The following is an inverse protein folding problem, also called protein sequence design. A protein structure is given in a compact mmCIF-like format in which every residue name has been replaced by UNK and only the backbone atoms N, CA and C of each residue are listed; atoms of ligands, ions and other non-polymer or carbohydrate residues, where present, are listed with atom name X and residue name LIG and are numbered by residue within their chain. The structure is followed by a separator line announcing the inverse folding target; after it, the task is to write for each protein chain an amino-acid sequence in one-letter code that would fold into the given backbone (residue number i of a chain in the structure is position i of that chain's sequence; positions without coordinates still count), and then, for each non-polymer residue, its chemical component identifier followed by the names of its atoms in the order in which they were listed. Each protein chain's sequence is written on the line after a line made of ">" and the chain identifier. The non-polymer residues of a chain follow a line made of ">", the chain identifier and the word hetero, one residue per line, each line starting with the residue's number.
data_IF_684210007033
#
_entry.id   IF_684210007033
#
_cell.length_a   1.000
_cell.length_b   1.000
_cell.length_c   1.000
_cell.angle_alpha   90.00
_cell.angle_beta   90.00
_cell.angle_gamma   90.00
#
_symmetry.space_group_name_H-M   'P 1'
#
loop_
_entity.id
_entity.type
_entity.pdbx_description
1 polymer ?
#
# COMPACT_ATOMS: atom_id res chain seq x y z
N UNK A 1 11.32 -58.21 11.11
CA UNK A 1 10.69 -57.14 10.84
C UNK A 1 10.00 -56.38 11.79
N UNK A 2 9.92 -55.05 12.28
CA UNK A 2 9.75 -54.12 12.95
C UNK A 2 8.19 -54.12 12.17
N UNK A 3 7.06 -53.43 13.19
CA UNK A 3 5.69 -53.39 12.39
C UNK A 3 5.52 -51.89 12.65
N UNK A 4 5.56 -51.40 11.58
CA UNK A 4 4.89 -49.69 11.01
C UNK A 4 4.01 -49.52 10.74
N UNK A 5 3.28 -50.31 11.39
CA UNK A 5 1.94 -49.74 10.93
C UNK A 5 1.19 -49.08 11.93
N UNK A 6 1.65 -48.54 13.22
CA UNK A 6 1.82 -47.37 13.67
C UNK A 6 2.92 -46.43 13.97
N UNK A 7 3.47 -45.93 12.41
CA UNK A 7 3.92 -45.15 12.67
C UNK A 7 3.78 -44.22 11.56
N UNK A 8 3.07 -43.12 12.36
CA UNK A 8 2.69 -41.65 11.33
C UNK A 8 4.19 -40.67 11.28
N UNK A 9 4.58 -40.65 10.08
CA UNK A 9 5.50 -39.57 9.38
C UNK A 9 5.05 -38.28 8.89
N UNK A 10 5.02 -37.14 9.94
CA UNK A 10 5.06 -36.05 9.48
C UNK A 10 6.16 -35.71 8.50
N UNK A 11 5.24 -35.28 7.31
CA UNK A 11 5.79 -34.40 6.17
C UNK A 11 5.70 -33.31 5.76
N UNK A 12 6.51 -32.26 5.10
CA UNK A 12 6.34 -31.42 4.83
C UNK A 12 5.75 -31.15 3.38
N UNK A 13 4.50 -30.61 3.00
CA UNK A 13 4.07 -30.71 2.01
C UNK A 13 4.29 -30.21 0.90
N UNK A 14 6.06 -30.19 0.91
CA UNK A 14 6.78 -30.11 -0.30
C UNK A 14 6.97 -31.64 -1.00
N UNK A 15 7.14 -32.29 0.17
CA UNK A 15 7.92 -33.76 -0.05
C UNK A 15 6.67 -34.63 0.27
N UNK A 16 5.52 -34.42 -0.15
CA UNK A 16 4.62 -35.06 -0.41
C UNK A 16 3.90 -35.19 -2.10
N UNK A 17 4.41 -36.41 -2.19
CA UNK A 17 4.15 -37.18 -3.36
C UNK A 17 3.17 -37.90 -3.53
N UNK A 18 2.31 -38.35 -4.93
CA UNK A 18 1.31 -39.01 -5.36
C UNK A 18 1.62 -40.43 -5.35
N UNK A 19 1.21 -41.45 -5.32
CA UNK A 19 1.25 -43.22 -5.60
C UNK A 19 2.12 -43.08 -6.93
N UNK A 20 2.09 -42.03 -7.88
CA UNK A 20 2.71 -41.83 -9.16
C UNK A 20 4.01 -41.52 -9.13
N UNK A 21 4.41 -41.42 -8.04
CA UNK A 21 5.92 -40.69 -7.56
C UNK A 21 5.63 -38.91 -7.87
N UNK A 22 4.63 -38.46 -8.56
CA UNK A 22 4.68 -36.90 -8.99
C UNK A 22 4.35 -35.75 -7.72
N UNK A 23 4.17 -34.91 -8.05
CA UNK A 23 4.31 -33.82 -6.27
C UNK A 23 2.30 -33.79 -6.02
N UNK A 24 2.41 -33.68 -4.98
CA UNK A 24 1.02 -34.03 -4.80
C UNK A 24 0.23 -32.30 -4.42
N UNK A 25 1.04 -31.59 -4.19
CA UNK A 25 0.89 -30.55 -4.25
C UNK A 25 1.80 -29.67 -5.24
N UNK A 26 1.35 -28.38 -5.99
CA UNK A 26 2.08 -27.81 -6.97
C UNK A 26 3.59 -26.82 -6.33
N UNK A 27 3.99 -27.16 -7.10
CA UNK A 27 5.24 -25.82 -6.65
C UNK A 27 4.80 -24.49 -6.46
N UNK A 28 5.41 -23.72 -5.38
CA UNK A 28 5.16 -22.51 -5.15
C UNK A 28 6.51 -21.45 -5.30
N UNK A 29 6.78 -20.64 -6.32
CA UNK A 29 7.48 -20.07 -6.46
C UNK A 29 7.18 -18.27 -6.32
N UNK A 30 7.64 -17.65 -5.87
CA UNK A 30 8.16 -16.30 -5.47
C UNK A 30 9.50 -15.62 -6.23
N UNK A 31 8.63 -14.22 -6.89
CA UNK A 31 9.90 -13.18 -7.26
C UNK A 31 9.31 -12.59 -7.15
N UNK A 32 10.63 -11.47 -7.07
CA UNK A 32 10.56 -9.87 -6.57
C UNK A 32 10.98 -9.48 -7.78
N UNK A 33 9.88 -8.46 -8.39
CA UNK A 33 10.52 -8.01 -9.64
C UNK A 33 11.37 -6.48 -9.41
N UNK A 34 11.94 -5.94 -9.37
CA UNK A 34 12.57 -4.82 -9.01
C UNK A 34 11.72 -3.84 -10.42
N UNK A 35 11.35 -2.41 -9.79
CA UNK A 35 11.96 -1.50 -11.17
C UNK A 35 12.15 -0.25 -10.50
N UNK A 36 12.21 0.52 -11.41
CA UNK A 36 13.31 1.79 -11.49
C UNK A 36 11.92 2.92 -11.15
N UNK A 37 12.37 3.95 -10.70
CA UNK A 37 11.03 5.28 -10.57
C UNK A 37 11.13 5.78 -11.84
N UNK A 38 10.13 6.53 -12.31
CA UNK A 38 10.28 7.40 -13.37
C UNK A 38 10.77 8.85 -12.82
N UNK A 39 11.42 9.72 -13.94
CA UNK A 39 11.74 11.07 -13.22
C UNK A 39 10.99 11.45 -12.16
N UNK A 40 9.86 11.55 -12.65
CA UNK A 40 8.36 12.49 -12.01
C UNK A 40 8.07 11.52 -10.52
N UNK A 41 8.67 10.26 -10.35
CA UNK A 41 8.15 9.62 -9.54
C UNK A 41 9.00 10.13 -8.42
N UNK A 42 10.55 10.27 -9.31
CA UNK A 42 12.19 10.14 -8.15
C UNK A 42 11.85 11.81 -7.62
N UNK A 43 11.03 12.72 -8.23
CA UNK A 43 11.15 14.42 -7.74
C UNK A 43 10.38 14.08 -6.82
N UNK A 44 8.81 13.46 -6.88
CA UNK A 44 8.56 13.42 -5.86
C UNK A 44 8.67 13.31 -4.27
N UNK A 45 9.29 11.65 -4.98
CA UNK A 45 10.33 11.10 -3.44
C UNK A 45 11.35 12.23 -3.10
N UNK A 46 12.09 12.84 -3.66
CA UNK A 46 12.81 13.82 -3.33
C UNK A 46 11.98 15.09 -2.56
N UNK A 47 11.02 15.36 -2.89
CA UNK A 47 10.26 16.38 -2.46
C UNK A 47 9.49 16.12 -1.36
N UNK A 48 8.79 15.06 -1.42
CA UNK A 48 8.62 14.95 -0.18
C UNK A 48 9.59 14.42 1.03
N UNK A 49 10.38 13.65 0.94
CA UNK A 49 11.82 13.63 1.30
C UNK A 49 12.26 15.31 2.22
N UNK A 50 12.31 15.95 0.98
CA UNK A 50 12.98 17.21 1.92
C UNK A 50 12.06 17.85 2.78
N UNK A 51 10.70 17.79 2.27
CA UNK A 51 9.34 18.19 3.71
C UNK A 51 9.30 17.66 4.51
N UNK A 52 9.36 16.32 4.73
CA UNK A 52 9.35 15.96 5.91
C UNK A 52 10.35 16.29 7.05
N UNK A 53 12.40 16.26 5.77
CA UNK A 53 13.11 16.55 6.70
C UNK A 53 13.15 17.66 7.74
N UNK A 54 12.25 18.72 7.06
CA UNK A 54 12.60 19.97 7.54
C UNK A 54 11.74 19.94 8.34
N UNK A 55 10.43 19.47 8.69
CA UNK A 55 9.55 19.02 9.69
C UNK A 55 10.30 18.23 10.61
N UNK A 56 10.59 17.41 10.59
CA UNK A 56 11.73 16.67 11.47
C UNK A 56 13.27 17.53 12.51
N UNK A 57 13.52 18.46 11.40
CA UNK A 57 14.64 19.30 12.11
C UNK A 57 14.29 20.32 12.82
N UNK A 58 12.49 20.91 12.17
CA UNK A 58 11.97 22.09 13.17
C UNK A 58 11.61 21.39 14.61
N UNK A 59 11.01 20.32 14.74
CA UNK A 59 10.44 19.20 15.58
C UNK A 59 11.60 19.05 16.80
N UNK A 60 13.01 18.34 16.39
CA UNK A 60 14.03 18.48 17.28
C UNK A 60 14.43 19.66 17.72
N UNK A 61 14.19 20.92 16.79
CA UNK A 61 14.61 22.22 17.53
C UNK A 61 13.74 22.29 18.85
N UNK A 62 12.55 22.25 18.91
CA UNK A 62 11.77 21.88 20.00
C UNK A 62 12.11 21.68 21.49
N UNK A 63 13.30 20.83 21.57
CA UNK A 63 13.79 20.39 22.48
C UNK A 63 12.69 19.15 23.23
N UNK A 64 11.33 18.60 22.55
CA UNK A 64 10.65 17.98 23.20
C UNK A 64 10.88 16.54 22.94
N UNK A 65 11.50 15.56 23.17
CA UNK A 65 12.18 14.51 22.51
C UNK A 65 10.90 13.51 21.88
N UNK A 66 9.57 13.75 22.94
CA UNK A 66 8.75 13.04 22.37
C UNK A 66 7.97 13.44 21.30
N UNK A 67 8.17 15.19 21.06
CA UNK A 67 7.71 15.53 19.72
C UNK A 67 7.95 15.07 18.49
N UNK A 68 9.62 14.97 18.85
CA UNK A 68 10.47 14.80 17.74
C UNK A 68 10.50 13.20 17.50
N UNK A 69 10.21 12.05 17.93
CA UNK A 69 9.55 10.74 18.10
C UNK A 69 8.35 10.65 16.99
N UNK A 70 6.99 11.56 17.17
CA UNK A 70 6.00 11.56 16.33
C UNK A 70 6.13 12.12 15.02
N UNK A 71 6.94 12.77 14.42
CA UNK A 71 7.21 13.80 12.99
C UNK A 71 8.43 12.69 12.40
N UNK A 72 9.16 11.69 13.03
CA UNK A 72 9.83 10.81 13.01
C UNK A 72 9.34 9.82 11.97
N UNK A 73 8.26 9.42 12.84
CA UNK A 73 7.01 8.62 12.70
C UNK A 73 6.47 8.74 11.30
N UNK A 74 5.95 9.91 11.35
CA UNK A 74 5.16 10.63 10.07
C UNK A 74 6.42 10.56 9.06
N UNK A 75 6.83 10.18 8.99
CA UNK A 75 8.18 10.49 7.55
C UNK A 75 8.24 9.16 7.28
N UNK A 76 7.80 7.81 7.93
CA UNK A 76 7.70 6.94 7.68
C UNK A 76 6.82 6.55 7.05
N UNK A 77 5.82 6.93 7.65
CA UNK A 77 4.47 6.56 7.31
C UNK A 77 4.52 7.17 5.57
N UNK A 78 4.94 8.62 5.77
CA UNK A 78 4.51 9.23 4.50
C UNK A 78 5.80 8.29 3.20
N UNK A 79 6.81 8.02 3.82
CA UNK A 79 7.61 6.92 2.54
C UNK A 79 6.76 5.84 2.55
N UNK A 80 6.12 5.21 3.07
CA UNK A 80 5.54 3.61 3.29
C UNK A 80 4.49 4.43 2.18
N UNK A 81 3.37 5.22 2.56
CA UNK A 81 2.64 5.48 1.18
C UNK A 81 2.83 5.71 0.07
N UNK A 82 3.74 6.61 -0.22
CA UNK A 82 4.59 6.48 -1.29
C UNK A 82 5.52 5.14 -2.02
N UNK A 83 5.74 4.81 -1.59
CA UNK A 83 6.60 3.84 -2.12
C UNK A 83 4.91 2.66 -3.02
N UNK A 84 4.05 2.71 -1.75
CA UNK A 84 3.33 2.05 -2.31
C UNK A 84 2.06 2.50 -3.75
N UNK A 85 2.10 3.58 -3.56
CA UNK A 85 1.30 4.40 -4.93
C UNK A 85 0.79 5.89 -4.73
N UNK A 86 0.53 6.59 -6.32
CA UNK A 86 0.82 7.59 -6.12
C UNK A 86 -0.34 8.00 -5.84
N UNK A 87 -1.79 7.16 -5.63
CA UNK A 87 -2.99 7.55 -5.21
C UNK A 87 -2.87 7.61 -3.48
N UNK A 88 -2.53 6.44 -3.12
CA UNK A 88 -2.35 7.04 -1.14
C UNK A 88 -0.89 7.91 -0.99
N UNK A 89 -0.04 8.45 -1.16
CA UNK A 89 0.81 9.61 -1.19
C UNK A 89 -0.50 10.65 -1.20
N UNK A 90 -1.09 10.19 -2.36
CA UNK A 90 -1.65 11.97 -2.89
C UNK A 90 -2.77 11.99 -1.62
N UNK A 91 -3.34 11.01 -1.13
CA UNK A 91 -4.49 11.48 -0.29
C UNK A 91 -4.37 11.64 1.18
N UNK A 92 -3.19 11.08 1.61
CA UNK A 92 -2.47 11.29 2.43
C UNK A 92 -1.66 12.51 3.03
N UNK A 93 -1.70 13.47 2.21
CA UNK A 93 -1.03 14.95 1.57
C UNK A 93 -2.06 15.24 1.60
N UNK A 94 -3.27 15.21 0.82
CA UNK A 94 -4.28 16.13 0.89
C UNK A 94 -5.44 16.05 2.20
N UNK A 95 -5.32 15.16 2.73
CA UNK A 95 -6.13 14.87 4.53
C UNK A 95 -5.37 15.66 5.39
N UNK A 96 -4.26 15.45 4.91
CA UNK A 96 -3.09 16.73 6.48
C UNK A 96 -3.41 17.85 6.05
N UNK A 97 -3.55 18.34 4.51
CA UNK A 97 -3.35 19.65 3.93
C UNK A 97 -4.59 19.97 4.71
N UNK A 98 -6.01 19.48 4.28
CA UNK A 98 -7.69 19.86 4.90
C UNK A 98 -7.26 20.02 6.13
N UNK A 99 -6.80 19.30 6.89
CA UNK A 99 -7.03 19.35 8.46
C UNK A 99 -6.31 20.43 8.98
N UNK A 100 -4.78 20.81 8.29
CA UNK A 100 -4.36 21.96 8.67
C UNK A 100 -4.76 23.34 8.02
N UNK A 101 -6.12 23.27 7.00
CA UNK A 101 -6.14 24.39 6.39
C UNK A 101 -7.51 24.67 7.24
N UNK A 102 -8.25 23.52 8.19
CA UNK A 102 -9.41 23.74 8.95
C UNK A 102 -8.69 24.43 10.43
N UNK A 103 -7.42 23.32 11.12
CA UNK A 103 -7.03 24.42 11.72
C UNK A 103 -6.60 25.73 12.06
N UNK A 104 -5.88 26.24 10.99
CA UNK A 104 -5.71 27.63 10.49
C UNK A 104 -6.76 28.63 10.68
N UNK A 105 -8.20 28.06 10.06
CA UNK A 105 -9.43 28.87 9.87
C UNK A 105 -9.74 29.31 11.42
N UNK A 106 -10.04 27.97 12.77
CA UNK A 106 -10.10 27.97 14.07
C UNK A 106 -8.84 28.51 14.46
N UNK A 107 -7.80 28.83 14.43
CA UNK A 107 -6.69 29.95 15.23
C UNK A 107 -6.89 31.03 14.88
N UNK A 108 -7.44 31.74 13.33
CA UNK A 108 -7.59 33.09 12.64
C UNK A 108 -8.93 33.27 13.47
N UNK A 109 -9.85 32.47 13.50
CA UNK A 109 -11.22 33.36 14.46
C UNK A 109 -10.58 33.27 16.25
N UNK A 110 -9.72 32.43 16.43
CA UNK A 110 -9.53 32.78 18.02
C UNK A 110 -8.79 33.92 17.80
N UNK A 111 -7.99 34.20 17.26
CA UNK A 111 -6.89 35.73 16.92
C UNK A 111 -7.82 36.61 16.70
N UNK A 112 -8.73 36.74 15.98
CA UNK A 112 -9.78 37.74 15.66
C UNK A 112 -10.76 38.10 16.78
N UNK A 113 -11.07 37.01 18.09
CA UNK A 113 -11.65 37.13 18.60
C UNK A 113 -10.68 38.09 20.67
N UNK A 114 -9.72 38.24 20.57
CA UNK A 114 -9.03 39.23 20.86
C UNK A 114 -8.05 37.59 22.40
N UNK A 115 -8.20 36.27 21.85
CA UNK A 115 -7.63 35.63 22.98
C UNK A 115 -6.47 35.43 22.28
N UNK A 116 -5.13 35.40 23.14
CA UNK A 116 -3.69 35.23 22.78
C UNK A 116 -4.03 33.55 23.02
N UNK A 117 -3.86 33.43 21.10
CA UNK A 117 -3.41 32.43 20.69
C UNK A 117 -1.71 31.83 21.57
N UNK A 118 -1.61 31.43 22.59
CA UNK A 118 -0.14 30.31 22.86
C UNK A 118 -0.23 29.35 22.31
N UNK A 119 1.46 29.61 22.36
CA UNK A 119 2.08 28.32 21.35
C UNK A 119 1.08 26.94 20.77
N UNK A 120 1.07 26.93 19.43
CA UNK A 120 0.56 26.11 18.54
C UNK A 120 0.73 24.82 19.63
N UNK A 121 -0.45 24.41 20.79
CA UNK A 121 -0.36 23.19 21.51
C UNK A 121 -0.92 22.42 20.81
N UNK A 122 -0.18 21.43 19.85
CA UNK A 122 -0.84 20.26 18.83
C UNK A 122 -1.31 19.20 20.73
N UNK A 123 -2.63 19.06 20.69
CA UNK A 123 -3.04 18.04 21.48
C UNK A 123 -2.74 16.59 20.63
N UNK A 124 -1.54 16.50 20.38
CA UNK A 124 -0.97 15.23 19.43
C UNK A 124 -0.93 14.03 20.72
N UNK A 125 -1.20 13.04 20.34
CA UNK A 125 -0.89 11.68 21.34
C UNK A 125 0.81 12.34 21.11
N UNK A 126 1.67 12.33 22.21
CA UNK A 126 3.38 12.27 22.36
C UNK A 126 3.43 10.84 21.84
N UNK A 127 4.33 10.07 20.76
CA UNK A 127 4.73 9.05 20.80
C UNK A 127 5.83 8.84 21.03
N UNK A 128 6.07 8.15 22.32
CA UNK A 128 7.78 7.90 22.21
C UNK A 128 7.73 6.90 21.38
N UNK A 129 9.60 6.49 21.46
CA UNK A 129 9.98 5.53 20.69
C UNK A 129 9.72 4.44 21.21
N UNK A 130 9.31 3.36 22.23
CA UNK A 130 8.74 2.45 22.61
C UNK A 130 6.91 2.41 21.80
N UNK A 131 5.97 3.55 21.60
CA UNK A 131 4.70 3.62 20.75
C UNK A 131 4.90 3.13 19.77
N UNK A 132 6.04 3.59 18.87
CA UNK A 132 6.50 3.55 18.08
C UNK A 132 6.96 1.77 17.31
N UNK A 133 7.41 1.67 18.61
CA UNK A 133 7.83 -0.29 18.37
C UNK A 133 6.73 -0.89 18.55
N UNK A 134 5.86 -1.24 19.59
CA UNK A 134 4.89 -1.32 19.60
C UNK A 134 3.61 -1.12 18.36
N UNK A 135 3.83 -0.35 17.93
CA UNK A 135 3.06 -0.21 16.42
C UNK A 135 3.65 -1.45 15.89
N UNK A 136 4.36 -1.63 15.11
CA UNK A 136 5.29 -2.44 14.43
C UNK A 136 4.78 -4.16 14.51
N UNK A 137 4.08 -4.71 15.87
CA UNK A 137 3.53 -5.22 16.24
C UNK A 137 2.41 -5.98 16.51
N UNK A 138 1.68 -4.81 16.20
CA UNK A 138 0.15 -4.05 16.56
C UNK A 138 -1.03 -4.54 15.03
N UNK A 139 -2.21 -5.08 15.66
CA UNK A 139 -2.89 -5.07 14.91
C UNK A 139 -3.07 -4.10 13.32
N UNK A 140 -3.49 -4.34 12.42
CA UNK A 140 -3.19 -4.28 11.42
C UNK A 140 -4.46 -2.99 11.08
N UNK A 141 -5.80 -3.38 11.48
CA UNK A 141 -6.47 -2.76 11.40
C UNK A 141 -6.55 -1.60 12.13
N UNK A 142 -5.92 -1.31 13.44
CA UNK A 142 -5.46 -0.50 14.31
C UNK A 142 -4.60 0.21 13.72
N UNK A 143 -3.29 -0.12 13.45
CA UNK A 143 -2.26 0.20 12.99
C UNK A 143 -2.49 1.19 11.55
N UNK A 144 -3.58 0.98 10.82
CA UNK A 144 -4.06 2.27 9.46
C UNK A 144 -4.34 3.54 10.45
N UNK A 145 -5.46 3.17 11.36
CA UNK A 145 -6.01 4.18 11.51
C UNK A 145 -5.55 5.36 12.50
N UNK A 146 -4.21 4.55 13.33
CA UNK A 146 -3.42 5.11 14.52
C UNK A 146 -2.25 6.08 13.33
N UNK A 147 -1.66 5.69 11.97
CA UNK A 147 -0.88 5.83 11.18
C UNK A 147 -1.31 6.94 10.61
N UNK A 148 -2.83 7.32 10.05
CA UNK A 148 -3.36 8.05 9.64
C UNK A 148 -3.80 9.49 11.06
N UNK A 149 -3.64 8.90 12.28
CA UNK A 149 -4.41 9.98 12.84
C UNK A 149 -2.38 10.69 13.35
N UNK A 150 -1.41 10.01 13.73
CA UNK A 150 -0.50 10.68 13.83
C UNK A 150 0.10 11.69 12.31
N UNK A 151 -0.39 11.03 11.38
CA UNK A 151 0.60 11.49 10.38
C UNK A 151 -0.50 12.92 10.11
N UNK A 152 -1.89 12.99 10.64
CA UNK A 152 -2.40 14.73 10.56
C UNK A 152 -2.13 15.20 11.83
N UNK A 153 -1.77 14.76 13.06
CA UNK A 153 -1.29 15.79 13.79
C UNK A 153 0.56 16.09 14.33
N UNK A 154 0.87 15.68 13.19
CA UNK A 154 2.23 15.82 13.26
C UNK A 154 3.18 17.08 12.69
N UNK A 155 2.42 17.97 13.01
CA UNK A 155 2.65 19.12 12.45
C UNK A 155 4.06 20.02 13.75
N UNK A 156 4.94 20.32 13.27
CA UNK A 156 6.05 21.31 13.46
C UNK A 156 6.04 22.51 13.85
N UNK A 157 4.89 23.23 13.04
CA UNK A 157 4.11 24.63 12.99
C UNK A 157 4.34 24.87 14.70
N UNK A 158 4.71 26.54 15.04
CA UNK A 158 4.70 27.16 15.93
C UNK A 158 3.86 28.39 15.78
N UNK A 159 3.53 29.10 14.65
CA UNK A 159 3.10 30.02 14.22
C UNK A 159 2.16 29.73 13.33
N UNK A 160 1.16 31.02 13.56
CA UNK A 160 -0.01 30.76 12.13
C UNK A 160 0.96 31.09 10.92
N UNK A 161 1.80 32.30 10.66
CA UNK A 161 2.60 31.86 9.51
C UNK A 161 3.13 30.79 8.80
N UNK A 162 4.32 30.20 9.80
CA UNK A 162 4.58 28.93 9.59
C UNK A 162 3.58 27.68 9.18
N UNK A 163 2.33 27.73 9.48
CA UNK A 163 1.61 26.85 9.78
C UNK A 163 0.85 26.88 7.51
N UNK A 164 0.91 28.32 7.62
CA UNK A 164 0.37 28.76 6.63
C UNK A 164 1.79 28.04 5.10
N UNK A 165 3.03 28.35 5.81
CA UNK A 165 3.62 28.40 4.84
C UNK A 165 4.11 26.58 4.90
N UNK A 166 3.37 25.79 5.48
CA UNK A 166 3.08 24.07 5.73
C UNK A 166 2.25 23.98 4.61
N UNK A 167 1.42 24.25 4.53
CA UNK A 167 -0.07 24.07 3.98
C UNK A 167 0.34 24.84 2.13
N UNK A 168 0.88 25.71 2.22
CA UNK A 168 1.49 25.95 1.01
C UNK A 168 2.18 24.67 0.15
N UNK A 169 3.56 24.29 1.35
CA UNK A 169 3.95 23.33 0.64
C UNK A 169 3.27 22.06 0.81
N UNK A 170 2.36 21.45 1.22
CA UNK A 170 1.52 20.15 1.24
C UNK A 170 0.73 20.58 -0.02
N UNK A 171 -0.11 22.06 -0.39
CA UNK A 171 -0.61 21.89 -2.05
C UNK A 171 0.46 21.66 -2.72
N UNK A 172 1.54 21.84 -2.85
CA UNK A 172 2.75 22.04 -3.92
C UNK A 172 2.99 19.93 -4.20
N UNK A 173 3.30 19.74 -3.00
CA UNK A 173 3.12 18.27 -2.95
C UNK A 173 2.31 17.28 -3.35
N UNK A 174 0.55 17.82 -3.05
CA UNK A 174 -0.32 17.45 -3.74
C UNK A 174 -0.75 17.34 -5.22
N UNK A 175 -0.45 18.39 -5.31
CA UNK A 175 -0.33 18.84 -7.07
C UNK A 175 0.26 17.92 -7.73
N UNK A 176 1.45 17.06 -7.33
CA UNK A 176 2.58 16.69 -8.07
C UNK A 176 2.33 15.18 -7.76
N UNK A 177 1.74 14.87 -7.14
CA UNK A 177 1.30 13.65 -6.53
C UNK A 177 0.47 13.24 -7.47
N UNK A 178 -1.07 14.29 -7.82
CA UNK A 178 -1.93 13.71 -8.56
C UNK A 178 -1.55 14.03 -9.81
N UNK A 179 -0.46 14.74 -10.59
CA UNK A 179 -0.37 14.55 -11.79
C UNK A 179 0.56 13.77 -12.16
N UNK A 180 1.10 12.49 -11.23
CA UNK A 180 1.83 11.23 -11.73
C UNK A 180 0.90 10.42 -11.30
N UNK A 181 -0.15 10.50 -11.00
CA UNK A 181 -1.72 9.84 -10.85
C UNK A 181 -2.09 10.02 -11.65
N UNK A 182 -2.24 11.36 -12.58
CA UNK A 182 -3.43 11.33 -13.62
C UNK A 182 -2.61 10.91 -15.11
N UNK A 183 -0.89 10.87 -15.13
CA UNK A 183 -0.28 10.57 -16.18
C UNK A 183 -0.46 9.74 -16.47
N UNK A 184 -0.49 8.33 -15.21
CA UNK A 184 -0.21 7.22 -15.74
C UNK A 184 0.86 6.53 -15.71
N UNK A 185 2.27 7.32 -15.12
CA UNK A 185 3.35 6.99 -15.20
C UNK A 185 4.11 6.21 -14.13
N UNK A 186 2.87 6.05 -13.19
CA UNK A 186 3.46 5.13 -11.98
C UNK A 186 4.04 3.49 -12.61
N UNK A 187 5.15 3.46 -12.01
CA UNK A 187 5.63 2.30 -12.88
C UNK A 187 5.21 1.07 -12.03
N UNK A 188 4.86 1.00 -10.91
CA UNK A 188 4.46 -0.10 -10.28
C UNK A 188 2.95 -0.44 -10.71
N UNK A 189 2.00 0.09 -11.38
CA UNK A 189 0.66 0.02 -12.05
C UNK A 189 0.98 -0.38 -13.38
N UNK A 190 2.34 0.39 -13.88
CA UNK A 190 2.68 -0.20 -15.58
C UNK A 190 3.12 -1.79 -15.56
N UNK A 191 3.99 -2.61 -14.57
CA UNK A 191 3.62 -3.17 -14.26
C UNK A 191 2.80 -4.46 -13.98
N UNK A 192 2.31 -4.34 -13.05
CA UNK A 192 0.91 -4.92 -13.09
C UNK A 192 -0.27 -5.06 -14.17
N UNK A 193 -0.26 -4.07 -14.95
CA UNK A 193 -1.21 -3.74 -16.22
C UNK A 193 -0.60 -4.62 -16.95
N UNK A 194 0.48 -4.69 -17.85
CA UNK A 194 1.33 -5.76 -18.59
C UNK A 194 1.07 -7.19 -18.23
N UNK A 195 1.38 -7.53 -16.88
CA UNK A 195 1.21 -8.64 -16.06
C UNK A 195 -0.38 -9.06 -16.60
N UNK A 196 -1.41 -8.48 -16.21
CA UNK A 196 -2.53 -8.31 -16.14
C UNK A 196 -3.46 -8.59 -17.71
N UNK A 197 -2.76 -7.78 -18.45
CA UNK A 197 -2.72 -7.72 -19.96
C UNK A 197 -1.93 -9.49 -20.28
N UNK A 198 -1.27 -10.06 -20.35
CA UNK A 198 -0.81 -11.55 -20.71
C UNK A 198 -1.36 -12.23 -20.06
N UNK A 199 -1.80 -11.80 -19.23
CA UNK A 199 -3.25 -13.40 -18.32
C UNK A 199 -4.34 -13.06 -19.06
N UNK A 200 -5.01 -11.80 -18.99
CA UNK A 200 -6.54 -11.86 -19.58
C UNK A 200 -6.57 -11.61 -20.88
N UNK A 201 -5.94 -10.57 -21.62
CA UNK A 201 -6.12 -10.19 -22.83
C UNK A 201 -5.49 -11.11 -24.08
N UNK A 202 -6.11 -11.80 -25.21
CA UNK A 202 -6.12 -12.37 -26.26
C UNK A 202 -4.57 -11.88 -26.56
N UNK A 203 -3.89 -12.34 -27.52
CA UNK A 203 -2.41 -11.90 -27.98
C UNK A 203 -2.28 -10.82 -29.34
N UNK A 204 -3.82 -10.98 -29.59
CA UNK A 204 -4.04 -10.00 -30.70
C UNK A 204 -4.07 -8.32 -29.80
N UNK A 205 -4.17 -7.86 -28.56
CA UNK A 205 -4.11 -6.79 -28.29
C UNK A 205 -2.14 -6.18 -27.51
N UNK A 206 -2.12 -7.45 -27.58
CA UNK A 206 -0.46 -7.20 -26.64
C UNK A 206 0.73 -6.01 -27.33
N UNK A 207 0.07 -5.48 -28.70
CA UNK A 207 1.22 -4.30 -29.66
C UNK A 207 0.90 -3.32 -28.99
N UNK A 208 0.32 -2.90 -27.97
CA UNK A 208 0.05 -1.20 -27.36
C UNK A 208 0.51 -1.07 -25.83
N UNK A 209 1.10 -1.46 -25.43
CA UNK A 209 1.67 -1.90 -24.19
C UNK A 209 3.39 -2.05 -23.94
N UNK A 210 3.67 -2.84 -25.05
CA UNK A 210 5.30 -2.47 -24.55
C UNK A 210 5.99 -1.43 -24.66
N UNK A 211 6.56 -0.92 -23.59
CA UNK A 211 7.63 0.09 -23.50
C UNK A 211 8.92 -1.15 -23.89
N UNK A 212 9.88 -0.73 -24.15
CA UNK A 212 11.28 -1.67 -23.77
C UNK A 212 11.84 -2.13 -22.86
N UNK A 213 11.42 -3.25 -22.09
CA UNK A 213 12.13 -4.30 -21.17
C UNK A 213 13.36 -3.06 -20.63
N UNK A 214 13.50 -2.49 -19.45
CA UNK A 214 14.93 -2.11 -19.22
C UNK A 214 15.65 -3.30 -19.02
N UNK A 215 16.96 -3.15 -19.40
CA UNK A 215 17.84 -4.37 -19.11
C UNK A 215 18.29 -4.81 -17.72
N UNK A 216 17.63 -5.98 -17.08
CA UNK A 216 17.71 -6.22 -16.23
C UNK A 216 19.18 -6.38 -15.24
N UNK A 217 20.13 -5.86 -14.53
CA UNK A 217 21.10 -6.52 -14.37
C UNK A 217 21.28 -8.19 -14.17
N UNK A 218 22.08 -8.50 -14.50
CA UNK A 218 22.58 -10.00 -15.16
C UNK A 218 22.48 -11.31 -14.04
N UNK A 219 21.92 -11.01 -13.09
CA UNK A 219 21.60 -11.89 -12.10
C UNK A 219 20.24 -12.45 -11.30
N UNK A 220 19.19 -11.48 -11.62
CA UNK A 220 17.86 -12.12 -11.25
C UNK A 220 17.14 -13.02 -12.32
N UNK A 221 16.32 -14.10 -12.11
CA UNK A 221 15.99 -15.00 -12.78
C UNK A 221 14.74 -14.27 -13.65
N UNK A 222 14.50 -13.78 -15.09
CA UNK A 222 13.30 -13.31 -15.09
C UNK A 222 11.71 -14.16 -14.64
N UNK A 223 10.78 -13.96 -13.85
CA UNK A 223 9.95 -14.60 -13.35
C UNK A 223 9.18 -15.45 -14.70
N UNK A 224 8.48 -16.61 -14.80
CA UNK A 224 8.11 -17.39 -15.90
C UNK A 224 6.82 -16.47 -15.84
N UNK A 225 6.50 -16.23 -17.54
CA UNK A 225 5.34 -16.01 -17.99
C UNK A 225 4.08 -16.40 -17.43
N UNK A 226 3.34 -16.13 -16.66
CA UNK A 226 1.93 -16.84 -16.42
C UNK A 226 1.30 -17.34 -17.79
N UNK A 227 0.77 -18.26 -17.75
CA UNK A 227 0.08 -19.06 -18.64
C UNK A 227 -1.56 -18.07 -18.83
N UNK A 228 -1.62 -17.31 -20.79
CA UNK A 228 -2.82 -16.69 -20.23
C UNK A 228 -4.42 -17.96 -20.54
N UNK A 229 -4.74 -17.16 -19.75
CA UNK A 229 -6.05 -17.94 -19.76
C UNK A 229 -7.58 -16.90 -19.28
N UNK A 230 -8.34 -16.55 -19.75
CA UNK A 230 -9.50 -15.94 -19.16
C UNK A 230 -10.47 -16.58 -17.67
N UNK A 231 -9.77 -18.12 -17.27
CA UNK A 231 -10.28 -18.62 -16.22
C UNK A 231 -9.08 -18.46 -15.13
N UNK A 232 -8.43 -17.73 -15.47
CA UNK A 232 -7.37 -17.45 -14.13
C UNK A 232 -7.63 -16.79 -13.19
N UNK A 233 -7.93 -16.85 -12.19
CA UNK A 233 -7.62 -16.17 -10.76
C UNK A 233 -6.43 -15.35 -10.27
N UNK A 234 -6.23 -14.17 -9.92
CA UNK A 234 -5.64 -13.30 -9.20
C UNK A 234 -6.07 -12.72 -8.28
N UNK A 235 -5.05 -13.41 -7.16
CA UNK A 235 -5.29 -12.58 -5.83
C UNK A 235 -4.20 -11.24 -5.27
N UNK A 236 -4.34 -10.22 -5.40
CA UNK A 236 -3.61 -8.92 -5.26
C UNK A 236 -3.72 -8.06 -3.97
N UNK A 237 -2.51 -8.05 -3.60
CA UNK A 237 -2.39 -8.20 -1.93
C UNK A 237 -1.54 -6.33 -2.09
N UNK A 238 -2.47 -5.49 -0.88
CA UNK A 238 -2.10 -3.94 -1.14
C UNK A 238 -1.83 -3.85 0.45
N UNK A 239 -0.62 -3.03 0.98
CA UNK A 239 -1.06 -2.72 2.57
C UNK A 239 -1.72 -1.57 2.63
N UNK A 240 -2.52 -0.37 1.68
CA UNK A 240 -2.91 0.45 2.19
C UNK A 240 -4.41 0.63 1.29
N UNK A 241 -5.25 0.74 1.81
CA UNK A 241 -6.79 1.04 1.58
C UNK A 241 -7.14 2.03 0.04
N UNK A 242 -6.17 3.42 0.22
CA UNK A 242 -6.07 3.97 -0.69
C UNK A 242 -5.68 3.51 -2.42
N UNK A 243 -4.33 2.47 -2.09
CA UNK A 243 -3.60 1.67 -2.67
C UNK A 243 -4.86 1.01 -3.74
N UNK A 244 -5.88 0.28 -2.65
CA UNK A 244 -6.79 -0.95 -3.16
C UNK A 244 -7.52 -0.19 -3.68
N UNK A 245 -8.22 0.83 -3.42
CA UNK A 245 -9.36 1.35 -3.86
C UNK A 245 -8.90 1.94 -5.29
N UNK A 246 -7.92 2.40 -5.63
CA UNK A 246 -6.99 2.65 -7.33
C UNK A 246 -7.11 1.80 -7.76
N UNK A 247 -6.41 0.64 -7.59
CA UNK A 247 -6.54 -0.49 -8.18
C UNK A 247 -7.95 -1.62 -8.45
N UNK A 248 -8.55 -1.19 -7.57
CA UNK A 248 -10.27 -1.60 -8.35
C UNK A 248 -10.51 -0.85 -8.71
N UNK A 249 -10.39 -0.01 -9.64
CA UNK A 249 -10.99 1.45 -10.48
C UNK A 249 -9.98 0.74 -11.46
N UNK A 250 -8.61 0.94 -11.57
CA UNK A 250 -8.28 0.95 -12.78
C UNK A 250 -8.00 -0.44 -13.54
N UNK A 251 -7.66 -1.41 -12.59
CA UNK A 251 -7.79 -3.22 -12.91
C UNK A 251 -9.84 -2.96 -13.70
N UNK A 252 -10.54 -2.90 -13.06
CA UNK A 252 -11.90 -2.58 -13.53
C UNK A 252 -12.07 -1.64 -14.51
N UNK A 253 -11.46 -0.55 -14.78
CA UNK A 253 -11.45 0.46 -16.58
C UNK A 253 -10.61 -0.78 -17.63
N UNK A 254 -8.78 -1.55 -16.67
CA UNK A 254 -8.41 -2.24 -18.00
C UNK A 254 -9.39 -2.99 -19.07
N UNK A 255 -9.80 -4.02 -17.36
CA UNK A 255 -10.37 -5.07 -18.13
C UNK A 255 -11.91 -4.87 -18.59
N UNK A 256 -12.29 -3.91 -18.68
CA UNK A 256 -13.47 -3.32 -19.50
C UNK A 256 -15.00 -4.04 -18.30
N UNK A 257 -14.68 -4.23 -17.27
CA UNK A 257 -16.07 -4.77 -16.12
C UNK A 257 -15.18 -4.71 -15.23
N UNK A 258 -16.22 -3.77 -14.83
CA UNK A 258 -16.22 -3.30 -13.00
C UNK A 258 -16.17 -4.77 -12.09
N UNK A 259 -17.14 -5.61 -12.02
CA UNK A 259 -17.48 -6.90 -11.65
C UNK A 259 -16.71 -7.89 -11.81
N UNK A 260 -15.69 -7.58 -12.61
CA UNK A 260 -14.30 -8.55 -12.50
C UNK A 260 -13.72 -8.63 -11.09
N UNK A 261 -13.81 -7.73 -11.02
CA UNK A 261 -12.42 -7.32 -9.64
C UNK A 261 -13.52 -6.95 -8.31
N UNK A 262 -13.42 -7.78 -7.27
CA UNK A 262 -13.77 -7.59 -6.46
C UNK A 262 -12.86 -7.12 -4.85
N UNK A 263 -13.25 -7.29 -3.80
CA UNK A 263 -12.31 -5.78 -2.83
C UNK A 263 -12.70 -6.86 -1.47
N UNK A 264 -11.57 -6.96 -0.35
CA UNK A 264 -11.70 -7.48 0.84
C UNK A 264 -10.93 -6.35 1.77
N UNK A 265 -11.60 -5.86 2.40
CA UNK A 265 -10.69 -4.58 3.36
C UNK A 265 -11.10 -4.69 5.00
N UNK A 266 -10.27 -4.06 5.55
CA UNK A 266 -10.59 -4.27 7.11
C UNK A 266 -12.29 -3.65 7.45
N UNK A 267 -12.34 -2.33 7.42
CA UNK A 267 -13.63 -1.81 7.53
C UNK A 267 -14.81 -2.48 6.92
N UNK A 268 -15.05 -3.48 6.25
CA UNK A 268 -15.84 -4.53 5.54
C UNK A 268 -16.52 -5.26 6.69
N UNK A 269 -18.24 -5.43 6.79
CA UNK A 269 -18.78 -6.31 7.57
C UNK A 269 -18.31 -7.94 6.94
N UNK A 270 -18.83 -8.51 7.67
CA UNK A 270 -18.77 -9.84 8.04
C UNK A 270 -19.56 -10.74 6.60
N UNK A 271 -20.80 -10.13 6.13
CA UNK A 271 -21.62 -10.74 5.44
C UNK A 271 -20.81 -10.01 3.75
N UNK A 272 -20.70 -8.93 4.08
CA UNK A 272 -19.95 -8.47 1.93
C UNK A 272 -18.86 -9.02 2.31
N UNK A 273 -17.51 -8.94 3.42
CA UNK A 273 -16.85 -10.16 3.59
C UNK A 273 -17.01 -11.83 2.83
N UNK A 274 -17.93 -12.34 3.33
CA UNK A 274 -18.11 -13.40 2.58
C UNK A 274 -18.90 -13.46 1.15
N UNK A 275 -19.93 -12.91 0.94
CA UNK A 275 -19.90 -12.38 -0.33
C UNK A 275 -19.11 -12.40 -1.39
N UNK A 276 -17.97 -11.62 -1.01
CA UNK A 276 -17.02 -11.61 -2.05
C UNK A 276 -15.88 -12.72 -2.31
N UNK A 277 -15.69 -13.44 -1.01
CA UNK A 277 -15.09 -14.53 -1.13
C UNK A 277 -15.72 -15.47 -2.01
N UNK A 278 -17.25 -15.55 -1.83
CA UNK A 278 -17.85 -16.47 -2.70
C UNK A 278 -17.71 -16.64 -4.18
N UNK A 279 -18.20 -15.12 -3.94
CA UNK A 279 -18.09 -14.58 -5.55
C UNK A 279 -16.23 -14.78 -6.23
N UNK A 280 -15.56 -14.40 -6.01
CA UNK A 280 -14.50 -14.76 -5.83
C UNK A 280 -13.48 -16.10 -6.19
N UNK A 281 -14.83 -17.04 -5.44
CA UNK A 281 -14.21 -18.69 -5.48
C UNK A 281 -15.24 -19.20 -6.67
N UNK A 282 -16.29 -19.01 -7.00
CA UNK A 282 -17.70 -19.87 -7.65
C UNK A 282 -18.37 -18.48 -9.37
N UNK A 283 -17.68 -17.55 -8.99
CA UNK A 283 -17.97 -16.44 -9.97
C UNK A 283 -17.46 -16.65 -11.14
N UNK A 284 -17.67 -17.08 -12.44
CA UNK A 284 -16.20 -17.52 -13.26
C UNK A 284 -16.36 -15.61 -14.06
N UNK A 285 -16.95 -14.69 -13.89
CA UNK A 285 -16.80 -13.34 -14.28
C UNK A 285 -15.53 -12.41 -13.29
N UNK A 286 -15.80 -13.09 -12.05
CA UNK A 286 -14.92 -12.40 -11.04
C UNK A 286 -13.67 -12.94 -11.70
N UNK A 287 -12.60 -12.35 -11.71
CA UNK A 287 -11.48 -12.74 -12.06
C UNK A 287 -9.96 -12.23 -11.40
N UNK A 288 -10.55 -10.97 -10.64
CA UNK A 288 -9.10 -10.48 -9.37
C UNK A 288 -10.03 -10.21 -7.95
N UNK A 289 -9.50 -10.88 -7.03
CA UNK A 289 -9.82 -10.37 -5.62
C UNK A 289 -8.62 -8.74 -5.45
N UNK A 290 -8.63 -8.36 -4.74
CA UNK A 290 -7.83 -6.35 -4.08
C UNK A 290 -8.03 -7.48 -2.52
N UNK A 291 -7.11 -7.47 -1.62
CA UNK A 291 -6.87 -7.41 -0.52
C UNK A 291 -6.44 -6.27 0.05
N UNK A 292 -6.41 -5.77 1.22
CA UNK A 292 -5.80 -4.97 2.08
C UNK A 292 -4.64 -6.30 3.49
N UNK A 293 -3.61 -6.34 3.48
CA UNK A 293 -3.07 -7.38 4.38
C UNK A 293 -3.65 -8.05 5.35
N UNK A 294 -4.62 -6.58 6.60
CA UNK A 294 -5.13 -7.05 7.58
C UNK A 294 -6.45 -7.82 7.39
N UNK A 295 -6.52 -8.25 5.74
CA UNK A 295 -8.36 -8.72 5.61
C UNK A 295 -7.84 -10.06 4.54
N UNK A 296 -6.45 -9.85 4.76
CA UNK A 296 -6.37 -11.21 3.85
C UNK A 296 -6.00 -12.55 4.24
N UNK A 297 -6.04 -11.86 5.61
CA UNK A 297 -5.99 -13.15 6.87
C UNK A 297 -6.66 -14.35 6.53
N UNK A 298 -6.74 -15.64 6.70
CA UNK A 298 -8.08 -16.53 6.79
C UNK A 298 -8.74 -16.23 5.52
N UNK A 299 -8.35 -15.68 4.33
CA UNK A 299 -8.99 -16.07 2.81
C UNK A 299 -8.39 -17.34 2.37
N UNK A 300 -9.40 -18.33 2.11
CA UNK A 300 -8.92 -19.35 1.58
C UNK A 300 -8.77 -19.09 -0.57
N UNK A 301 -7.21 -19.24 -0.16
CA UNK A 301 -6.82 -18.58 -1.71
C UNK A 301 -7.02 -20.31 -2.36
N UNK A 302 -7.23 -21.14 -2.12
CA UNK A 302 -6.80 -22.32 -3.18
C UNK A 302 -7.64 -22.40 -4.55
N UNK A 303 -8.09 -21.44 -4.68
CA UNK A 303 -8.77 -21.09 -6.20
C UNK A 303 -8.07 -20.16 -6.96
N UNK A 304 -7.10 -19.60 -6.33
CA UNK A 304 -6.22 -18.37 -7.53
C UNK A 304 -5.55 -19.20 -7.77
N UNK A 305 -4.51 -18.78 -8.90
CA UNK A 305 -3.45 -19.08 -9.75
C UNK A 305 -2.56 -19.00 -9.68
N UNK A 306 -2.61 -17.26 -9.37
CA UNK A 306 -0.94 -16.12 -9.06
C UNK A 306 -1.33 -15.50 -8.01
N UNK A 307 -0.54 -14.89 -7.16
CA UNK A 307 -0.95 -14.10 -6.05
C UNK A 307 0.32 -12.94 -6.63
N UNK A 308 -0.26 -11.65 -6.11
CA UNK A 308 0.94 -10.65 -6.39
C UNK A 308 0.54 -9.51 -4.94
N UNK A 309 1.99 -9.63 -4.41
CA UNK A 309 2.00 -8.22 -3.27
C UNK A 309 2.06 -7.22 -3.87
N UNK A 310 1.39 -6.28 -3.96
CA UNK A 310 2.21 -5.03 -4.62
C UNK A 310 2.57 -3.88 -3.91
N UNK A 311 2.46 -4.19 -2.39
CA UNK A 311 3.51 -4.13 -1.53
C UNK A 311 4.44 -5.20 -1.03
N UNK A 312 5.70 -4.53 -0.52
CA UNK A 312 6.77 -5.41 0.10
C UNK A 312 6.40 -5.32 1.54
N UNK A 313 5.79 -6.24 2.63
CA UNK A 313 5.65 -6.06 3.85
C UNK A 313 6.96 -5.86 4.74
N UNK A 314 7.01 -4.30 5.20
CA UNK A 314 8.53 -4.39 5.66
C UNK A 314 9.19 -4.83 6.80
N UNK A 315 8.07 -5.81 7.49
CA UNK A 315 8.54 -6.65 8.28
C UNK A 315 8.94 -8.01 7.75
N UNK A 316 10.06 -8.52 7.81
CA UNK A 316 10.03 -10.06 6.50
C UNK A 316 9.46 -11.39 7.17
N UNK A 317 8.93 -11.31 8.64
CA UNK A 317 8.58 -12.12 9.39
C UNK A 317 6.96 -12.37 8.70
N UNK A 318 6.27 -11.25 8.05
CA UNK A 318 5.34 -11.07 7.64
C UNK A 318 4.78 -12.23 5.96
#
# INVERSE_FOLDING_TARGET
>A
MADVSDLMRRMVKENLLKFDATPLFPERVAYTVPYKLSDAEAALYKAVTEYVREEFNRAEALENDKRAGTVGFALTILQRRLASSPEAIYQSLRRRRERLERRLRELEVLQRGGQVVGVLDSRAPLLDQEDVEDLDDAPDAELEVTEEEVLDQATAARSIEELRIEIETLKRLEALALSIRRSGEDKKWRELATLLGEIFTPASISNHLAEEAAPYDAGVPEPPKPTPSPHQKLVIFTEHRDTLNYLQSRIGTLLGRAQAVVAIHGGMGREERMKAQEAFRHDPEVQVLLATDAAGEGINLQRAHLMVNYDLPWNPNR
#
